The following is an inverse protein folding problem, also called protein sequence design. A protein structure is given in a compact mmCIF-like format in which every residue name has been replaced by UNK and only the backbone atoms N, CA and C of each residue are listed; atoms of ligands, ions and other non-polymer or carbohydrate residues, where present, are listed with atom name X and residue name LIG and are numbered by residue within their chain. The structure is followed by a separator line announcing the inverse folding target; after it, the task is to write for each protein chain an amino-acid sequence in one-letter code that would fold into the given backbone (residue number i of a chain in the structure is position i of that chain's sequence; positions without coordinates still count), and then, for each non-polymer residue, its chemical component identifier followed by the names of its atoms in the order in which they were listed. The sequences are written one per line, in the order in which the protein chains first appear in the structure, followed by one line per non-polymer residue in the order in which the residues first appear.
data_IF_659802961508
#
_entry.id   IF_659802961508
#
_cell.length_a   1.000
_cell.length_b   1.000
_cell.length_c   1.000
_cell.angle_alpha   90.00
_cell.angle_beta   90.00
_cell.angle_gamma   90.00
#
_symmetry.space_group_name_H-M   'P 1'
#
loop_
_entity.id
_entity.type
_entity.pdbx_description
1 polymer ?
#
# COMPACT_ATOMS: atom_id res chain seq x y z
N UNK A 1 -0.11 21.30 4.30
CA UNK A 1 -0.56 22.55 4.65
C UNK A 1 -0.68 23.40 3.92
N UNK A 2 -0.20 24.48 3.02
CA UNK A 2 -0.29 24.85 2.13
C UNK A 2 -2.20 25.19 1.07
N UNK A 3 -2.19 23.36 0.70
CA UNK A 3 -3.46 23.48 0.22
C UNK A 3 -4.89 23.74 0.50
N UNK A 4 -4.82 23.79 1.96
CA UNK A 4 -5.97 23.93 2.69
C UNK A 4 -5.88 25.51 3.40
N UNK A 5 -4.93 26.51 2.99
CA UNK A 5 -4.93 27.83 3.01
C UNK A 5 -5.41 28.43 1.93
N UNK A 6 -5.38 27.68 0.72
CA UNK A 6 -5.74 28.43 0.04
C UNK A 6 -7.20 27.99 -0.88
N UNK A 7 -7.76 27.10 -0.17
CA UNK A 7 -8.99 26.70 0.03
C UNK A 7 -9.90 27.60 1.01
N UNK A 8 -9.40 28.20 2.03
CA UNK A 8 -9.77 28.96 2.66
C UNK A 8 -9.96 30.39 1.66
N UNK A 9 -8.75 30.58 1.29
CA UNK A 9 -8.89 32.05 0.90
C UNK A 9 -9.53 31.80 -0.50
N UNK A 10 -9.43 30.86 -1.30
CA UNK A 10 -10.67 30.19 -1.77
C UNK A 10 -12.25 30.86 -1.30
N UNK A 11 -12.65 30.17 -0.50
CA UNK A 11 -13.40 30.12 0.00
C UNK A 11 -14.04 31.76 0.77
N UNK A 12 -13.16 32.67 1.51
CA UNK A 12 -13.43 33.65 1.69
C UNK A 12 -13.26 34.57 0.75
N UNK A 13 -13.00 34.44 -0.88
CA UNK A 13 -12.99 35.71 -2.02
C UNK A 13 -14.39 34.96 -2.29
N UNK A 14 -15.09 34.11 -2.51
CA UNK A 14 -16.16 33.93 -2.53
C UNK A 14 -17.35 34.10 -2.10
N UNK A 15 -17.24 33.97 -0.73
CA UNK A 15 -17.97 35.22 0.27
C UNK A 15 -17.51 36.33 0.22
N UNK A 16 -16.58 36.99 -0.07
CA UNK A 16 -16.98 38.43 -0.33
C UNK A 16 -17.47 38.66 -2.07
N UNK A 17 -17.28 37.61 -3.12
CA UNK A 17 -17.83 37.80 -4.26
C UNK A 17 -19.25 38.17 -4.33
N UNK A 18 -19.79 37.03 -3.33
CA UNK A 18 -21.16 36.49 -3.03
C UNK A 18 -22.09 37.85 -2.71
N UNK A 19 -21.69 38.38 -1.65
CA UNK A 19 -21.33 39.61 -0.23
C UNK A 19 -21.73 40.71 -1.18
N UNK A 20 -20.68 41.19 -1.97
CA UNK A 20 -20.69 42.30 -2.93
C UNK A 20 -21.68 41.99 -3.88
N UNK A 21 -21.79 40.62 -4.48
CA UNK A 21 -23.23 40.33 -5.20
C UNK A 21 -24.49 40.68 -4.42
N UNK A 22 -24.98 40.65 -3.70
CA UNK A 22 -25.84 41.00 -2.56
C UNK A 22 -26.20 42.56 -2.42
N UNK A 23 -25.11 43.37 -3.11
CA UNK A 23 -26.08 45.03 -3.22
C UNK A 23 -26.64 45.74 -4.37
N UNK A 24 -26.56 45.19 -5.71
CA UNK A 24 -27.13 45.32 -6.66
C UNK A 24 -28.30 44.75 -7.49
N UNK A 25 -29.16 45.01 -8.16
CA UNK A 25 -30.15 44.15 -9.01
C UNK A 25 -28.98 43.47 -10.67
N UNK A 26 -30.05 42.25 -10.48
CA UNK A 26 -29.50 41.34 -11.55
C UNK A 26 -30.09 41.21 -12.90
N UNK A 27 -30.14 42.17 -13.60
CA UNK A 27 -30.72 41.96 -14.90
C UNK A 27 -30.46 40.99 -16.24
N UNK A 28 -31.29 40.35 -16.22
CA UNK A 28 -30.34 39.23 -17.31
C UNK A 28 -31.11 39.91 -18.65
N UNK A 29 -30.88 39.89 -19.54
CA UNK A 29 -31.14 39.83 -20.95
C UNK A 29 -31.16 38.85 -21.78
N UNK A 30 -32.65 38.16 -22.48
CA UNK A 30 -32.44 37.00 -23.20
C UNK A 30 -32.87 37.36 -24.44
N UNK A 31 -32.33 36.95 -25.91
CA UNK A 31 -32.84 36.87 -27.11
C UNK A 31 -33.57 35.62 -26.97
N UNK A 32 -34.84 35.65 -27.33
CA UNK A 32 -36.27 34.43 -27.74
C UNK A 32 -35.69 34.58 -29.20
N UNK A 33 -36.09 33.45 -29.63
CA UNK A 33 -35.81 32.81 -31.30
C UNK A 33 -36.83 33.75 -31.89
N UNK A 34 -37.77 34.63 -31.45
CA UNK A 34 -38.40 35.57 -32.13
C UNK A 34 -37.82 36.80 -32.18
N UNK A 35 -36.68 37.03 -31.58
CA UNK A 35 -35.95 38.52 -32.18
C UNK A 35 -36.41 39.29 -31.17
N UNK A 36 -37.32 38.99 -30.13
CA UNK A 36 -38.03 40.18 -28.63
C UNK A 36 -36.80 39.88 -28.09
N UNK A 37 -35.63 41.27 -27.43
CA UNK A 37 -35.62 40.90 -25.86
C UNK A 37 -36.21 40.96 -24.97
N UNK A 38 -36.22 39.92 -24.31
CA UNK A 38 -37.33 40.03 -22.46
C UNK A 38 -36.10 39.93 -21.60
N UNK A 39 -36.45 40.98 -20.65
CA UNK A 39 -35.52 41.26 -19.59
C UNK A 39 -36.37 39.78 -18.50
N UNK A 40 -35.74 39.63 -18.00
CA UNK A 40 -35.86 38.96 -16.84
C UNK A 40 -35.61 39.20 -15.61
N UNK A 41 -35.90 39.55 -14.73
CA UNK A 41 -35.54 39.97 -12.88
C UNK A 41 -35.69 38.99 -12.52
N UNK A 42 -34.40 38.60 -12.04
CA UNK A 42 -34.38 37.28 -11.37
C UNK A 42 -34.12 37.68 -9.74
N UNK A 43 -34.95 37.47 -8.71
CA UNK A 43 -34.71 37.31 -7.30
C UNK A 43 -33.37 36.98 -6.88
N UNK A 44 -32.27 37.63 -6.74
CA UNK A 44 -31.05 37.83 -6.51
C UNK A 44 -30.57 36.78 -5.51
N UNK A 45 -31.56 36.30 -4.20
CA UNK A 45 -31.71 35.27 -3.15
C UNK A 45 -31.39 33.70 -4.35
N UNK A 46 -32.48 34.13 -5.60
CA UNK A 46 -32.24 32.25 -6.28
C UNK A 46 -30.91 32.24 -6.85
N UNK A 47 -30.57 33.41 -7.61
CA UNK A 47 -28.86 33.45 -7.52
C UNK A 47 -27.99 33.07 -7.09
N UNK A 48 -27.72 33.60 -5.66
CA UNK A 48 -26.85 33.07 -4.78
C UNK A 48 -26.69 31.31 -4.38
N UNK A 49 -28.17 31.38 -4.08
CA UNK A 49 -28.81 29.83 -3.48
C UNK A 49 -28.34 29.01 -4.74
N UNK A 50 -28.44 29.51 -6.44
CA UNK A 50 -28.08 28.36 -6.82
C UNK A 50 -26.20 28.57 -7.24
N UNK A 51 -25.84 29.50 -7.35
CA UNK A 51 -24.26 29.54 -7.27
C UNK A 51 -23.89 28.71 -5.84
N UNK A 52 -23.95 28.91 -4.73
CA UNK A 52 -23.85 27.78 -3.60
C UNK A 52 -24.14 26.69 -4.35
N UNK A 53 -25.15 25.97 -4.30
CA UNK A 53 -25.57 24.44 -4.52
C UNK A 53 -24.60 23.84 -5.52
N UNK A 54 -24.15 24.77 -7.29
CA UNK A 54 -23.46 24.16 -7.97
C UNK A 54 -22.09 24.64 -7.53
N UNK A 55 -22.00 25.47 -6.08
CA UNK A 55 -20.33 25.20 -5.58
C UNK A 55 -20.67 23.85 -4.98
N UNK A 56 -20.91 23.48 -4.13
CA UNK A 56 -21.63 22.00 -3.74
C UNK A 56 -21.02 20.89 -4.24
N UNK A 57 -22.42 20.65 -5.61
CA UNK A 57 -22.26 19.86 -6.29
C UNK A 57 -20.75 19.83 -6.77
N UNK A 58 -20.18 21.13 -7.41
CA UNK A 58 -18.85 20.57 -8.04
C UNK A 58 -17.48 20.14 -6.78
N UNK A 59 -17.50 20.67 -5.66
CA UNK A 59 -16.88 20.22 -4.90
C UNK A 59 -17.23 18.57 -4.74
N UNK A 60 -18.48 18.54 -4.27
CA UNK A 60 -18.69 16.96 -3.72
C UNK A 60 -18.91 16.19 -4.62
N UNK A 61 -18.20 16.43 -5.99
CA UNK A 61 -18.61 15.54 -6.81
C UNK A 61 -16.93 15.55 -7.90
N UNK A 62 -15.71 15.97 -7.46
CA UNK A 62 -14.50 16.45 -7.40
C UNK A 62 -13.94 14.92 -6.37
N UNK A 63 -14.51 15.62 -5.04
CA UNK A 63 -13.94 14.55 -4.04
C UNK A 63 -14.38 13.52 -4.52
N UNK A 64 -15.57 13.10 -4.88
CA UNK A 64 -15.96 11.28 -5.46
C UNK A 64 -15.16 10.96 -6.36
N UNK A 65 -15.00 11.88 -7.36
CA UNK A 65 -14.42 11.15 -8.49
C UNK A 65 -12.34 10.83 -8.05
N UNK A 66 -12.12 11.55 -7.49
CA UNK A 66 -10.69 11.50 -6.73
C UNK A 66 -10.91 9.89 -6.12
N UNK A 67 -11.91 9.91 -5.03
CA UNK A 67 -11.86 8.55 -4.24
C UNK A 67 -12.01 7.36 -4.97
N UNK A 68 -12.59 7.62 -5.83
CA UNK A 68 -13.03 6.29 -7.16
C UNK A 68 -11.44 6.05 -7.89
N UNK A 69 -10.68 7.33 -7.95
CA UNK A 69 -9.48 7.41 -8.74
C UNK A 69 -8.58 6.21 -7.86
N UNK A 70 -8.68 6.88 -6.12
CA UNK A 70 -7.30 6.20 -5.12
C UNK A 70 -7.72 4.75 -5.07
N UNK A 71 -9.07 4.41 -4.97
CA UNK A 71 -9.60 3.02 -4.97
C UNK A 71 -9.08 2.40 -6.16
N UNK A 72 -9.53 2.50 -7.27
CA UNK A 72 -8.69 1.87 -8.55
C UNK A 72 -6.80 1.44 -8.04
N UNK A 73 -6.20 2.95 -7.99
CA UNK A 73 -4.77 2.64 -8.12
C UNK A 73 -4.66 2.00 -7.03
N UNK A 74 -5.01 2.08 -5.61
CA UNK A 74 -4.81 0.98 -4.66
C UNK A 74 -4.88 -0.90 -5.54
N UNK A 75 -6.17 -1.07 -5.43
CA UNK A 75 -6.65 -2.53 -6.24
C UNK A 75 -5.13 -2.81 -7.16
N UNK A 76 -5.39 -1.96 -8.02
CA UNK A 76 -3.94 -2.14 -9.09
C UNK A 76 -2.51 -2.15 -8.50
N UNK A 77 -2.38 -1.59 -7.42
CA UNK A 77 -0.89 -1.90 -6.67
C UNK A 77 -0.58 -2.99 -5.78
N UNK A 78 -2.17 -3.45 -5.46
CA UNK A 78 -2.34 -4.68 -4.74
C UNK A 78 -1.86 -6.14 -5.69
N UNK A 79 -2.91 -5.60 -6.71
CA UNK A 79 -2.76 -6.89 -7.81
C UNK A 79 -1.03 -6.73 -8.01
N UNK A 80 -0.37 -5.98 -8.38
CA UNK A 80 0.93 -5.71 -8.39
C UNK A 80 1.61 -6.50 -7.71
N UNK A 81 1.80 -6.04 -6.30
CA UNK A 81 2.29 -6.27 -4.77
C UNK A 81 2.27 -7.96 -4.86
N UNK A 82 1.21 -8.58 -5.24
CA UNK A 82 0.45 -10.35 -5.12
C UNK A 82 1.01 -10.74 -6.03
N UNK A 83 1.17 -10.72 -7.66
CA UNK A 83 2.13 -11.12 -8.48
C UNK A 83 4.12 -11.13 -8.60
N UNK A 84 3.82 -9.88 -7.71
CA UNK A 84 5.33 -10.12 -6.89
C UNK A 84 5.61 -11.04 -6.15
N UNK A 85 4.71 -11.31 -5.09
CA UNK A 85 5.17 -12.24 -3.75
C UNK A 85 4.79 -13.31 -4.62
N UNK A 86 3.96 -13.90 -5.07
CA UNK A 86 3.61 -15.17 -6.39
C UNK A 86 5.09 -15.37 -6.96
N UNK A 87 5.48 -14.35 -7.61
CA UNK A 87 6.81 -15.13 -7.94
C UNK A 87 7.97 -14.93 -7.37
N UNK A 88 8.30 -14.33 -6.26
CA UNK A 88 9.44 -14.84 -5.41
C UNK A 88 9.50 -16.46 -4.36
N UNK A 89 7.77 -16.56 -4.37
CA UNK A 89 7.35 -17.86 -3.68
C UNK A 89 7.77 -18.74 -4.55
N UNK A 90 7.80 -18.45 -6.08
CA UNK A 90 8.13 -19.53 -6.76
C UNK A 90 9.36 -19.87 -6.98
N UNK A 91 10.27 -19.04 -6.98
CA UNK A 91 11.50 -18.87 -7.11
C UNK A 91 12.39 -19.60 -5.84
N UNK A 92 11.77 -19.25 -5.11
CA UNK A 92 11.65 -20.15 -3.31
C UNK A 92 11.64 -21.32 -3.14
N UNK A 93 10.49 -22.00 -4.02
CA UNK A 93 10.36 -23.19 -4.28
C UNK A 93 11.07 -23.92 -4.97
N UNK A 94 11.12 -23.04 -5.95
CA UNK A 94 12.70 -23.98 -7.32
C UNK A 94 14.02 -23.89 -6.34
N UNK A 95 14.32 -23.33 -6.15
CA UNK A 95 15.21 -23.38 -4.87
C UNK A 95 15.77 -24.19 -3.92
N UNK A 96 14.47 -24.58 -3.50
CA UNK A 96 14.24 -25.38 -2.16
C UNK A 96 14.61 -26.95 -2.90
N UNK A 97 13.39 -26.87 -4.04
CA UNK A 97 13.64 -28.41 -4.70
C UNK A 97 15.52 -28.69 -5.23
N UNK A 98 16.10 -27.57 -5.63
CA UNK A 98 17.18 -27.63 -6.32
C UNK A 98 18.18 -28.36 -4.68
N UNK A 99 17.83 -27.28 -3.67
CA UNK A 99 18.70 -28.06 -2.71
C UNK A 99 17.88 -29.40 -1.82
N UNK A 100 17.00 -29.79 -2.12
CA UNK A 100 16.58 -31.09 -1.59
C UNK A 100 17.21 -31.74 -2.75
N UNK A 101 17.27 -31.95 -3.94
CA UNK A 101 17.85 -32.81 -4.77
C UNK A 101 19.56 -32.86 -4.12
N UNK A 102 20.48 -31.83 -4.07
CA UNK A 102 21.56 -31.71 -3.99
C UNK A 102 21.97 -32.40 -2.08
N UNK A 103 20.81 -32.19 -1.42
CA UNK A 103 21.01 -33.12 -0.39
C UNK A 103 21.57 -34.40 -0.04
N UNK A 104 20.03 -35.12 -1.60
CA UNK A 104 19.86 -36.77 -1.39
C UNK A 104 21.58 -36.98 -2.38
N UNK A 105 22.01 -36.22 -3.00
CA UNK A 105 23.37 -36.54 -4.19
C UNK A 105 24.39 -36.64 -2.61
N UNK A 106 24.53 -35.75 -1.46
CA UNK A 106 25.41 -35.40 -1.02
C UNK A 106 25.14 -36.88 -0.04
N UNK A 107 24.19 -37.17 0.62
CA UNK A 107 23.94 -38.43 1.33
C UNK A 107 24.11 -39.66 0.09
N UNK A 108 24.18 -39.93 -0.93
CA UNK A 108 24.74 -40.41 -1.84
C UNK A 108 26.22 -41.10 -1.58
N UNK A 109 27.07 -39.42 -1.53
CA UNK A 109 28.16 -39.10 -1.74
C UNK A 109 28.67 -39.71 -0.78
N UNK A 110 27.91 -39.46 0.29
CA UNK A 110 28.57 -40.19 1.94
C UNK A 110 28.45 -41.28 2.31
N UNK A 111 27.35 -42.04 1.51
CA UNK A 111 27.64 -43.66 1.55
C UNK A 111 28.51 -44.19 0.89
N UNK A 112 29.00 -43.15 -0.22
CA UNK A 112 30.24 -43.81 -1.17
C UNK A 112 31.38 -43.67 -0.82
N UNK A 113 31.61 -42.56 0.35
CA UNK A 113 32.72 -42.39 1.04
C UNK A 113 32.95 -43.47 2.06
N UNK A 114 31.67 -44.02 2.67
CA UNK A 114 31.55 -44.92 4.07
C UNK A 114 31.54 -46.06 3.38
N UNK A 115 31.41 -46.47 2.07
CA UNK A 115 31.66 -48.02 1.53
C UNK A 115 33.05 -47.98 1.03
N UNK A 116 33.73 -46.61 0.68
CA UNK A 116 35.22 -46.67 0.00
C UNK A 116 36.48 -46.70 1.35
N UNK A 117 35.63 -45.85 2.69
CA UNK A 117 36.62 -45.90 3.49
C UNK A 117 36.21 -47.40 4.12
N UNK A 118 34.92 -47.96 4.08
CA UNK A 118 35.01 -49.60 4.26
C UNK A 118 35.93 -50.84 4.26
N UNK A 119 35.96 -50.76 2.69
CA UNK A 119 36.66 -51.12 1.87
C UNK A 119 38.53 -50.76 1.79
N UNK A 120 38.94 -49.93 2.34
CA UNK A 120 40.06 -48.82 2.71
C UNK A 120 40.59 -49.60 4.16
N UNK A 121 39.60 -50.13 4.72
CA UNK A 121 40.45 -50.69 5.96
C UNK A 121 40.11 -49.45 7.42
N UNK A 122 39.96 -48.36 6.74
CA UNK A 122 40.35 -46.95 7.29
C UNK A 122 38.71 -46.68 8.74
N UNK A 123 38.25 -47.44 8.66
CA UNK A 123 37.01 -47.84 9.54
C UNK A 123 36.94 -48.01 11.14
N UNK A 124 38.09 -48.46 11.45
CA UNK A 124 38.89 -48.91 12.75
C UNK A 124 39.56 -48.31 13.41
N UNK A 125 40.69 -47.04 12.40
CA UNK A 125 40.94 -46.12 13.50
C UNK A 125 40.68 -45.07 13.96
N UNK A 126 39.10 -44.98 13.38
CA UNK A 126 38.57 -43.56 14.65
C UNK A 126 37.59 -43.96 15.50
N UNK A 127 37.31 -45.31 15.63
CA UNK A 127 36.72 -45.76 16.64
C UNK A 127 37.15 -45.55 17.88
N UNK A 128 39.11 -45.57 17.81
CA UNK A 128 39.93 -45.67 18.73
C UNK A 128 40.27 -44.44 19.65
N UNK A 129 39.67 -43.20 18.65
CA UNK A 129 39.92 -41.97 19.14
C UNK A 129 38.92 -41.06 19.46
N UNK A 130 37.69 -41.82 19.40
CA UNK A 130 36.76 -40.91 20.00
C UNK A 130 35.88 -41.26 21.68
N UNK A 131 36.75 -42.58 22.10
CA UNK A 131 36.47 -42.59 23.64
C UNK A 131 37.73 -42.43 24.35
N UNK A 132 37.44 -41.19 25.27
CA UNK A 132 37.85 -40.29 26.52
C UNK A 132 39.13 -39.10 26.23
N UNK A 133 38.04 -38.23 26.58
CA UNK A 133 37.48 -37.77 27.38
C UNK A 133 36.71 -36.47 27.91
N UNK A 134 35.73 -36.09 28.97
CA UNK A 134 34.38 -35.12 29.27
C UNK A 134 35.47 -33.76 29.53
N UNK A 135 34.93 -32.46 29.40
CA UNK A 135 35.23 -31.25 30.02
C UNK A 135 34.10 -30.75 31.02
N UNK A 136 34.32 -30.96 32.06
CA UNK A 136 33.52 -29.86 33.27
C UNK A 136 33.49 -28.50 33.00
N UNK A 137 31.90 -28.38 32.86
CA UNK A 137 31.90 -27.00 33.19
C UNK A 137 30.29 -26.61 33.91
N UNK A 138 30.89 -25.44 35.14
CA UNK A 138 30.17 -25.42 36.19
C UNK A 138 28.38 -24.91 36.32
N UNK A 139 27.44 -25.08 36.86
CA UNK A 139 26.41 -24.51 36.65
C UNK A 139 26.07 -24.17 38.30
N UNK A 140 25.98 -22.69 37.88
CA UNK A 140 25.48 -21.59 39.18
C UNK A 140 25.04 -20.16 38.00
N UNK A 141 23.06 -20.37 38.15
CA UNK A 141 22.95 -19.19 38.77
C UNK A 141 21.47 -19.35 38.81
N UNK A 142 21.19 -19.22 40.14
CA UNK A 142 19.77 -18.83 40.84
C UNK A 142 18.91 -17.82 39.53
N UNK A 143 17.52 -17.98 39.48
CA UNK A 143 16.74 -16.69 39.21
C UNK A 143 15.35 -17.39 39.91
N UNK A 144 14.78 -16.97 41.09
CA UNK A 144 13.23 -17.12 41.69
C UNK A 144 12.59 -15.92 40.96
N UNK A 145 11.18 -16.39 40.00
CA UNK A 145 10.41 -15.38 40.00
C UNK A 145 8.97 -15.86 39.76
N UNK A 146 8.50 -15.70 41.33
CA UNK A 146 6.93 -14.71 41.69
C UNK A 146 6.82 -14.31 42.85
N UNK A 147 5.41 -13.99 42.72
CA UNK A 147 4.64 -13.19 41.67
C UNK A 147 4.55 -12.66 40.94
#
# INVERSE_FOLDING_TARGET
MRALREIFHGLLSLGSFIGAALRGVITIMAFTEGGRMRQFCLSRRIVVISCIMLTVLTVGSTVTLLNLVRGQYYLTRMQYLERENLAMTSLLQGQAEQLSKLKLEMDKLKEFEESVRQVAGLGVASDLQASDPEPASGRRHSKNRRP
#
